data_IF_259064520525
#
_entry.id   IF_259064520525
#
_cell.length_a   1.000
_cell.length_b   1.000
_cell.length_c   1.000
_cell.angle_alpha   90.00
_cell.angle_beta   90.00
_cell.angle_gamma   90.00
#
_symmetry.space_group_name_H-M   'P 1'
#
loop_
_entity.id
_entity.type
_entity.pdbx_description
1 polymer ?
#
# COMPACT_ATOMS: atom_id res chain seq x y z
N UNK A 1 -9.41 19.25 13.35
CA UNK A 1 -8.57 17.60 14.44
C UNK A 1 -9.08 16.01 13.66
N UNK A 2 -10.21 16.00 13.49
CA UNK A 2 -10.53 14.52 12.43
C UNK A 2 -9.66 14.28 11.53
N UNK A 3 -9.49 15.66 10.88
CA UNK A 3 -9.06 15.47 9.21
C UNK A 3 -8.13 14.53 9.43
N UNK A 4 -6.77 15.33 10.51
CA UNK A 4 -5.24 14.66 10.65
C UNK A 4 -5.83 13.21 10.98
N UNK A 5 -5.83 12.56 11.75
CA UNK A 5 -6.40 10.98 12.10
C UNK A 5 -6.83 10.35 11.01
N UNK A 6 -7.72 11.01 9.86
CA UNK A 6 -8.35 10.15 8.91
C UNK A 6 -7.17 10.49 7.96
N UNK A 7 -6.26 11.42 8.07
CA UNK A 7 -5.46 11.63 6.89
C UNK A 7 -4.61 10.71 6.83
N UNK A 8 -4.49 9.98 8.00
CA UNK A 8 -3.17 8.53 8.30
C UNK A 8 -3.95 7.55 7.96
N UNK A 9 -5.29 7.23 8.47
CA UNK A 9 -6.09 6.22 7.48
C UNK A 9 -6.17 6.00 6.72
N UNK A 10 -6.40 7.27 5.66
CA UNK A 10 -6.71 7.02 4.46
C UNK A 10 -5.52 6.77 3.75
N UNK A 11 -4.06 6.58 4.00
CA UNK A 11 -2.71 6.14 3.34
C UNK A 11 -3.48 4.79 3.42
N UNK A 12 -3.35 4.20 4.51
CA UNK A 12 -3.65 2.79 4.70
C UNK A 12 -4.90 2.11 3.83
N UNK A 13 -5.61 2.40 3.77
CA UNK A 13 -7.42 2.65 3.49
C UNK A 13 -6.82 2.52 2.11
N UNK A 14 -6.31 3.93 1.34
CA UNK A 14 -6.40 3.14 -0.27
C UNK A 14 -5.69 2.16 -0.80
N UNK A 15 -4.75 1.91 -0.16
CA UNK A 15 -3.55 1.32 -0.57
C UNK A 15 -4.18 -0.46 -0.02
N UNK A 16 -4.96 -0.27 0.69
CA UNK A 16 -5.73 -2.23 1.08
C UNK A 16 -6.68 -1.59 0.05
N UNK A 17 -7.35 -0.71 -0.44
CA UNK A 17 -8.35 -0.67 -1.79
C UNK A 17 -7.72 -1.04 -2.72
N UNK A 18 -6.68 -0.64 -3.01
CA UNK A 18 -5.78 -0.58 -4.62
C UNK A 18 -5.22 -2.54 -4.28
N UNK A 19 -4.90 -2.81 -2.98
CA UNK A 19 -4.57 -4.16 -3.29
C UNK A 19 -5.49 -5.90 -2.88
N UNK A 20 -7.02 -5.01 -2.72
CA UNK A 20 -8.08 -5.14 -2.86
C UNK A 20 -9.09 -5.70 -3.85
N UNK A 21 -8.47 -4.22 -5.46
CA UNK A 21 -9.06 -4.32 -6.52
C UNK A 21 -8.10 -5.48 -7.22
N UNK A 22 -6.88 -5.29 -6.74
CA UNK A 22 -5.95 -5.83 -8.00
C UNK A 22 -5.93 -7.61 -7.92
N UNK A 23 -5.84 -7.90 -6.35
CA UNK A 23 -5.59 -8.85 -5.89
C UNK A 23 -7.16 -9.77 -6.37
N UNK A 24 -8.50 -9.25 -5.94
CA UNK A 24 -9.50 -9.53 -5.78
C UNK A 24 -10.02 -10.10 -4.28
N UNK A 25 -8.58 -9.86 -3.49
CA UNK A 25 -9.47 -9.97 -2.30
C UNK A 25 -10.26 -8.70 -1.02
N UNK A 26 -10.24 -9.64 -0.04
CA UNK A 26 -11.07 -9.36 1.11
C UNK A 26 -10.61 -8.17 2.02
N UNK A 27 -11.37 -6.69 2.41
CA UNK A 27 -10.72 -6.04 3.07
C UNK A 27 -10.26 -6.29 4.39
N UNK A 28 -11.00 -7.54 4.77
CA UNK A 28 -10.61 -8.22 6.35
C UNK A 28 -9.03 -8.70 5.88
N UNK A 29 -8.23 -9.38 4.58
CA UNK A 29 -7.50 -10.20 4.40
C UNK A 29 -6.06 -9.08 4.33
N UNK A 30 -6.52 -7.82 4.13
CA UNK A 30 -5.20 -6.98 3.71
C UNK A 30 -5.69 -6.25 4.94
N UNK A 31 -4.70 -6.27 6.20
CA UNK A 31 -4.16 -5.82 7.20
C UNK A 31 -2.74 -5.31 6.83
N UNK A 32 -2.40 -4.06 7.70
CA UNK A 32 -1.00 -4.06 8.25
C UNK A 32 0.31 -4.78 8.48
N UNK A 33 -0.34 -5.57 9.02
CA UNK A 33 0.85 -7.13 9.21
C UNK A 33 0.48 -7.71 7.95
N UNK A 34 -0.07 -7.92 7.25
CA UNK A 34 -0.33 -8.87 6.04
C UNK A 34 0.93 -8.90 5.34
N UNK A 35 1.54 -10.09 4.75
CA UNK A 35 2.56 -10.02 3.47
C UNK A 35 1.92 -10.49 2.65
N UNK A 36 2.70 -9.66 1.87
CA UNK A 36 2.46 -9.58 0.28
C UNK A 36 2.55 -11.05 -0.33
N UNK A 37 3.30 -11.09 -0.46
CA UNK A 37 4.11 -12.73 -1.02
C UNK A 37 3.16 -13.61 -0.49
N UNK A 38 3.67 -13.80 1.09
CA UNK A 38 3.32 -14.68 1.71
C UNK A 38 1.69 -15.43 2.00
N UNK A 39 1.02 -14.22 2.32
CA UNK A 39 0.14 -14.28 2.97
C UNK A 39 -1.38 -13.48 1.57
N UNK A 40 -0.87 -12.97 1.00
CA UNK A 40 -1.87 -12.59 -0.06
C UNK A 40 -1.37 -13.35 -1.40
N UNK A 41 -0.34 -13.81 -1.51
CA UNK A 41 -0.42 -14.71 -2.99
C UNK A 41 0.39 -13.88 -4.19
N UNK A 42 0.37 -12.37 -4.47
CA UNK A 42 1.31 -11.53 -4.69
C UNK A 42 2.35 -12.04 -5.36
N UNK A 43 2.22 -12.20 -6.87
CA UNK A 43 3.93 -12.54 -7.30
C UNK A 43 4.49 -10.98 -7.84
N UNK A 44 5.70 -11.03 -8.53
CA UNK A 44 6.02 -9.72 -9.15
C UNK A 44 5.31 -8.56 -9.77
N UNK A 45 4.42 -9.57 -10.77
CA UNK A 45 3.56 -9.07 -11.65
C UNK A 45 2.51 -8.10 -10.87
N UNK A 46 1.71 -8.78 -9.89
CA UNK A 46 0.96 -8.59 -9.16
C UNK A 46 1.68 -6.97 -8.14
N UNK A 47 2.50 -7.44 -7.24
CA UNK A 47 3.26 -6.71 -6.72
C UNK A 47 3.45 -5.03 -7.81
N UNK A 48 4.06 -5.20 -8.85
CA UNK A 48 4.42 -4.04 -9.71
C UNK A 48 3.29 -3.22 -10.01
N UNK A 49 2.11 -4.04 -10.12
CA UNK A 49 0.98 -3.62 -10.50
C UNK A 49 0.44 -2.81 -9.44
N UNK A 50 0.38 -3.06 -8.32
CA UNK A 50 0.10 -2.49 -6.92
C UNK A 50 1.18 -1.28 -6.69
N UNK A 51 2.18 -1.27 -7.00
CA UNK A 51 2.79 -0.29 -6.95
C UNK A 51 2.83 0.90 -7.70
N UNK A 52 2.35 0.74 -8.97
CA UNK A 52 2.15 1.58 -9.92
C UNK A 52 0.92 2.61 -9.62
N UNK A 53 -0.11 1.52 -8.91
CA UNK A 53 -1.35 2.27 -9.08
C UNK A 53 -1.05 3.26 -7.21
N UNK A 54 0.04 3.25 -6.53
CA UNK A 54 -0.25 3.42 -5.58
C UNK A 54 0.68 4.75 -5.89
N UNK A 55 1.68 4.67 -6.81
CA UNK A 55 2.34 5.78 -7.08
C UNK A 55 1.25 7.15 -8.25
N UNK A 56 0.84 6.20 -8.82
CA UNK A 56 -0.25 7.23 -9.25
C UNK A 56 -1.39 7.74 -8.46
N UNK A 57 -1.18 7.12 -7.28
CA UNK A 57 -2.95 7.62 -6.56
C UNK A 57 -2.29 9.16 -5.53
N UNK A 58 -1.48 8.69 -5.25
CA UNK A 58 -0.65 9.25 -3.89
C UNK A 58 0.57 10.48 -4.79
N UNK A 59 0.94 10.03 -6.12
CA UNK A 59 2.04 10.99 -7.10
C UNK A 59 3.27 11.08 -6.34
N UNK A 60 3.91 10.04 -6.05
CA UNK A 60 4.64 9.17 -5.30
C UNK A 60 6.04 8.47 -6.43
N UNK A 61 6.88 8.43 -5.58
CA UNK A 61 7.66 7.40 -6.71
C UNK A 61 8.39 6.13 -5.70
N UNK A 62 7.72 4.90 -6.54
CA UNK A 62 8.47 3.72 -5.46
C UNK A 62 9.79 3.26 -6.68
N UNK A 63 10.62 3.42 -6.43
CA UNK A 63 11.74 2.85 -6.92
C UNK A 63 12.30 1.48 -6.60
N UNK A 64 12.05 1.30 -5.26
CA UNK A 64 12.14 -0.42 -5.38
C UNK A 64 11.09 -1.46 -5.12
N UNK A 65 11.21 -2.78 -5.05
CA UNK A 65 10.71 -3.45 -4.19
C UNK A 65 11.23 -4.26 -3.10
N UNK A 66 12.23 -3.95 -3.14
CA UNK A 66 13.15 -4.80 -1.68
C UNK A 66 12.84 -3.77 -0.50
N UNK A 67 12.28 -4.62 -0.03
CA UNK A 67 11.75 -4.06 1.82
C UNK A 67 10.37 -3.45 2.11
N UNK A 68 9.56 -4.05 0.74
CA UNK A 68 8.16 -3.78 0.84
C UNK A 68 7.82 -5.45 0.84
N UNK A 69 7.50 -5.71 2.18
CA UNK A 69 6.81 -7.30 2.18
C UNK A 69 5.63 -7.21 2.89
N UNK A 70 5.38 -6.12 3.43
CA UNK A 70 3.96 -6.27 4.29
C UNK A 70 3.40 -4.81 3.86
N UNK A 71 2.51 -4.51 3.85
CA UNK A 71 1.43 -3.54 3.56
C UNK A 71 2.03 -2.45 4.63
N UNK A 72 2.17 -2.83 5.88
CA UNK A 72 2.86 -1.56 6.69
C UNK A 72 3.84 -1.19 6.10
N UNK A 73 5.24 -1.79 4.89
CA UNK A 73 6.09 -1.20 4.81
C UNK A 73 5.60 -0.45 3.32
N UNK A 74 4.67 -0.48 2.52
CA UNK A 74 4.09 0.32 1.56
C UNK A 74 3.52 1.44 2.38
N UNK A 75 2.66 1.42 3.32
CA UNK A 75 2.27 3.01 3.88
C UNK A 75 3.53 3.37 4.29
N UNK A 76 4.47 3.02 5.52
CA UNK A 76 5.37 3.64 5.33
C UNK A 76 6.05 4.43 4.62
N UNK A 77 6.39 3.79 3.37
CA UNK A 77 7.08 4.10 2.22
C UNK A 77 6.46 5.44 1.71
N UNK A 78 4.97 5.12 1.38
CA UNK A 78 4.50 6.50 0.97
C UNK A 78 4.53 7.23 1.51
N UNK A 79 4.13 6.95 3.23
CA UNK A 79 3.83 8.27 4.33
C UNK A 79 5.17 8.96 4.33
N UNK A 80 6.56 8.45 4.25
CA UNK A 80 8.14 9.06 4.08
C UNK A 80 7.99 10.17 2.74
N UNK A 81 7.74 9.55 1.88
CA UNK A 81 6.85 10.48 0.03
C UNK A 81 6.18 11.57 0.52
N UNK A 82 5.39 11.63 1.31
CA UNK A 82 4.27 12.36 1.71
C UNK A 82 4.75 13.75 2.35
N UNK A 83 5.53 13.15 3.30
CA UNK A 83 5.79 13.67 4.34
C UNK A 83 7.43 14.77 4.13
N UNK A 84 8.48 14.21 2.44
CA UNK A 84 8.92 15.10 2.11
C UNK A 84 8.08 15.86 0.94
N UNK A 85 7.58 16.24 0.58
CA UNK A 85 6.78 16.86 -0.76
C UNK A 85 6.75 17.82 0.48
#
# INVERSE_FOLDING_TARGET
>A
IFKLLEEKTMTFEKIQAIIVDQLGKEEEEVQLTTRLKDELDADSLDLFQIINDIEDEFDVKIDTEEGLETVQDLVNYVDAQLADK
#
